data_IF_524090497766
#
_entry.id   IF_524090497766
#
_cell.length_a   1.000
_cell.length_b   1.000
_cell.length_c   1.000
_cell.angle_alpha   90.00
_cell.angle_beta   90.00
_cell.angle_gamma   90.00
#
_symmetry.space_group_name_H-M   'P 1'
#
loop_
_entity.id
_entity.type
_entity.pdbx_description
1 polymer ?
#
# COMPACT_ATOMS: atom_id res chain seq x y z
N UNK A 1 -14.58 -22.12 -5.20
CA UNK A 1 -14.39 -20.85 -5.48
C UNK A 1 -12.87 -21.10 -5.67
N UNK A 2 -12.87 -20.15 -6.68
CA UNK A 2 -11.02 -20.13 -7.03
C UNK A 2 -10.24 -18.69 -6.15
N UNK A 3 -9.50 -19.23 -5.52
CA UNK A 3 -8.86 -17.99 -4.99
C UNK A 3 -8.31 -16.66 -5.65
N UNK A 4 -8.97 -15.75 -5.46
CA UNK A 4 -8.85 -14.27 -5.87
C UNK A 4 -7.19 -14.35 -5.49
N UNK A 5 -6.46 -13.80 -6.96
CA UNK A 5 -5.35 -13.09 -6.69
C UNK A 5 -5.07 -12.42 -6.10
N UNK A 6 -3.52 -12.35 -5.44
CA UNK A 6 -3.32 -10.70 -4.33
C UNK A 6 -3.50 -9.81 -4.74
N UNK A 7 -4.22 -8.60 -4.55
CA UNK A 7 -3.74 -7.35 -5.32
C UNK A 7 -2.94 -7.07 -5.57
N UNK A 8 -2.60 -6.39 -6.95
CA UNK A 8 -1.70 -6.00 -7.34
C UNK A 8 -1.64 -4.33 -6.77
N UNK A 9 -0.11 -3.91 -6.27
CA UNK A 9 0.10 -2.32 -6.10
C UNK A 9 -0.41 -1.64 -7.03
N UNK A 10 -1.19 -0.46 -6.66
CA UNK A 10 -1.05 1.25 -8.02
C UNK A 10 -2.72 0.57 -8.63
N UNK A 11 -3.43 -0.15 -8.30
CA UNK A 11 -5.13 -0.63 -9.15
C UNK A 11 -5.90 0.07 -8.01
N UNK A 12 -6.61 1.29 -8.33
CA UNK A 12 -7.58 1.47 -7.09
C UNK A 12 -9.03 1.65 -8.04
N UNK A 13 -9.68 1.21 -7.05
CA UNK A 13 -10.96 2.04 -7.58
C UNK A 13 -11.47 3.16 -6.62
N UNK A 14 -12.24 4.05 -7.33
CA UNK A 14 -13.34 5.09 -7.06
C UNK A 14 -14.53 4.75 -6.64
N UNK A 15 -15.16 4.81 -5.15
CA UNK A 15 -16.62 4.02 -5.08
C UNK A 15 -17.13 5.24 -4.54
N UNK A 16 -18.09 5.32 -5.16
CA UNK A 16 -19.81 5.96 -3.80
C UNK A 16 -20.31 4.79 -3.38
N UNK A 17 -20.28 5.23 -2.31
CA UNK A 17 -20.94 4.00 -1.85
C UNK A 17 -21.03 2.49 -2.23
N UNK A 18 -22.03 1.98 -2.97
CA UNK A 18 -22.06 0.59 -3.95
C UNK A 18 -21.48 0.50 -4.96
N UNK A 19 -21.20 1.74 -5.65
CA UNK A 19 -20.98 1.97 -6.96
C UNK A 19 -19.78 2.27 -7.31
N UNK A 20 -19.03 1.38 -8.43
CA UNK A 20 -17.61 2.44 -8.74
C UNK A 20 -17.66 3.10 -9.82
N UNK A 21 -17.07 4.37 -9.64
CA UNK A 21 -17.01 5.57 -10.69
C UNK A 21 -16.25 5.56 -11.36
N UNK A 22 -15.28 4.88 -11.12
CA UNK A 22 -13.67 5.30 -12.32
C UNK A 22 -12.79 3.68 -11.62
N UNK A 23 -12.13 3.55 -12.52
CA UNK A 23 -10.79 2.61 -12.32
C UNK A 23 -9.55 2.77 -12.90
N UNK A 24 -8.60 2.93 -12.00
CA UNK A 24 -7.40 3.31 -12.53
C UNK A 24 -5.72 2.83 -12.31
N UNK A 25 -5.02 2.90 -12.99
CA UNK A 25 -3.53 2.40 -12.23
C UNK A 25 -2.66 3.98 -12.11
N UNK A 26 -1.85 3.69 -10.92
CA UNK A 26 -0.89 4.71 -10.54
C UNK A 26 0.10 4.23 -11.85
N UNK A 27 0.83 5.19 -12.39
CA UNK A 27 1.62 5.12 -13.05
C UNK A 27 3.45 5.58 -12.25
N UNK A 28 3.67 6.52 -11.83
CA UNK A 28 4.91 6.94 -10.94
C UNK A 28 4.11 7.30 -9.86
N UNK A 29 4.80 6.99 -8.59
CA UNK A 29 4.77 7.42 -7.20
C UNK A 29 5.57 8.26 -6.68
N UNK A 30 5.41 9.90 -6.05
CA UNK A 30 6.96 10.42 -5.45
C UNK A 30 6.45 10.17 -4.12
N UNK A 31 7.61 9.55 -3.52
CA UNK A 31 7.99 9.05 -2.16
C UNK A 31 7.90 10.15 -1.16
N UNK A 32 7.35 10.39 0.16
CA UNK A 32 7.74 11.33 1.09
C UNK A 32 9.08 10.74 1.66
N UNK A 33 9.62 11.48 1.99
CA UNK A 33 10.89 11.03 2.76
C UNK A 33 10.38 10.06 3.96
N UNK A 34 11.31 9.21 4.21
CA UNK A 34 11.06 8.38 5.43
C UNK A 34 11.03 9.42 6.59
N UNK A 35 9.56 9.45 7.08
CA UNK A 35 9.57 9.96 8.45
C UNK A 35 10.07 9.27 9.31
N UNK A 36 10.64 9.25 10.77
CA UNK A 36 11.23 7.91 11.56
C UNK A 36 9.47 7.23 12.26
N UNK A 37 9.51 6.33 11.24
CA UNK A 37 7.57 5.52 11.47
C UNK A 37 8.25 4.77 13.09
N UNK A 38 7.51 4.27 13.61
CA UNK A 38 7.43 3.58 15.06
C UNK A 38 8.18 2.56 15.05
N UNK A 39 9.46 2.17 15.65
CA UNK A 39 10.02 1.26 15.33
C UNK A 39 9.81 0.38 16.37
N UNK A 40 9.36 -1.39 16.39
CA UNK A 40 9.36 -2.47 17.66
C UNK A 40 10.61 -2.24 18.16
N UNK A 41 10.83 -2.65 19.81
CA UNK A 41 11.94 -3.32 20.21
C UNK A 41 13.15 -4.03 19.23
N UNK A 42 12.82 -5.11 18.64
CA UNK A 42 12.95 -6.25 17.72
C UNK A 42 13.69 -5.92 16.64
N UNK A 43 12.87 -4.47 16.03
CA UNK A 43 13.69 -4.45 14.78
C UNK A 43 14.50 -3.42 15.26
N UNK A 44 14.51 -2.45 16.07
CA UNK A 44 15.78 -1.46 17.00
C UNK A 44 17.29 -2.21 16.75
N UNK A 45 16.43 -3.47 17.19
CA UNK A 45 17.79 -4.82 17.87
C UNK A 45 18.89 -5.05 16.74
N UNK A 46 18.15 -5.31 15.28
CA UNK A 46 18.26 -5.79 13.88
C UNK A 46 18.80 -4.99 13.33
N UNK A 47 19.21 -3.37 13.79
CA UNK A 47 19.28 -2.33 12.81
C UNK A 47 20.39 -2.28 12.98
N UNK A 48 20.98 -2.48 14.39
CA UNK A 48 22.14 -2.10 15.12
C UNK A 48 23.25 -3.31 14.84
N UNK A 49 22.87 -3.97 13.93
CA UNK A 49 24.21 -4.99 13.89
C UNK A 49 24.91 -4.87 12.23
#
# INVERSE_FOLDING_TARGET
QTPQPPPREGRFAVRDMKQTVAVGIIKSVNKKAPGGGKVTKAAAKVNKS
#
